data_IF_387597767217
#
_entry.id   IF_387597767217
#
_cell.length_a   1.000
_cell.length_b   1.000
_cell.length_c   1.000
_cell.angle_alpha   90.00
_cell.angle_beta   90.00
_cell.angle_gamma   90.00
#
_symmetry.space_group_name_H-M   'P 1'
#
loop_
_entity.id
_entity.type
_entity.pdbx_description
1 polymer ?
#
# COMPACT_ATOMS: atom_id res chain seq x y z
N UNK A 1 -17.84 -11.18 -4.90
CA UNK A 1 -16.59 -10.36 -4.80
C UNK A 1 -15.61 -10.43 -4.23
N UNK A 2 -14.80 -9.79 -4.75
CA UNK A 2 -13.03 -10.66 -4.08
C UNK A 2 -13.31 -9.73 -2.98
N UNK A 3 -12.24 -9.77 -1.84
CA UNK A 3 -12.56 -8.70 -0.47
C UNK A 3 -10.78 -8.61 0.07
N UNK A 4 -10.51 -7.27 0.62
CA UNK A 4 -9.11 -7.62 1.22
C UNK A 4 -9.08 -8.15 2.18
N UNK A 5 -8.09 -9.48 2.55
CA UNK A 5 -7.74 -10.18 3.23
C UNK A 5 -6.40 -9.83 4.23
N UNK A 6 -6.88 -9.61 5.83
CA UNK A 6 -5.75 -9.05 6.97
C UNK A 6 -4.54 -9.77 6.63
N UNK A 7 -3.90 -10.66 6.25
CA UNK A 7 -2.43 -11.46 5.47
C UNK A 7 -2.01 -10.61 4.26
N UNK A 8 -2.88 -10.18 3.74
CA UNK A 8 -2.56 -8.90 2.17
C UNK A 8 -2.43 -8.00 3.12
N UNK A 9 -2.35 -7.33 4.10
CA UNK A 9 -1.68 -6.47 4.58
C UNK A 9 -0.83 -5.92 5.44
N UNK A 10 -0.89 -6.95 6.34
CA UNK A 10 -0.01 -6.78 7.29
C UNK A 10 1.01 -6.63 7.45
N UNK A 11 1.68 -7.25 6.53
CA UNK A 11 3.42 -7.12 6.17
C UNK A 11 3.48 -5.17 5.83
N UNK A 12 2.68 -4.59 5.64
CA UNK A 12 2.65 -3.07 5.55
C UNK A 12 2.35 -2.16 6.43
N UNK A 13 1.71 -3.17 7.43
CA UNK A 13 1.39 -1.93 9.33
C UNK A 13 2.26 -1.29 9.68
N UNK A 14 3.96 -2.23 9.73
CA UNK A 14 4.61 -1.11 10.53
C UNK A 14 5.54 0.25 9.79
N UNK A 15 5.18 -0.15 8.26
CA UNK A 15 5.53 1.29 7.65
C UNK A 15 4.35 2.31 6.98
N UNK A 16 3.52 2.31 8.03
CA UNK A 16 2.53 3.89 7.83
C UNK A 16 1.14 3.62 6.70
N UNK A 17 1.31 2.58 6.05
CA UNK A 17 0.53 2.26 4.77
C UNK A 17 -0.67 3.47 4.64
N UNK A 18 -0.66 3.77 3.53
CA UNK A 18 -2.05 4.89 3.18
C UNK A 18 -3.11 4.39 2.85
N UNK A 19 -4.10 4.83 3.28
CA UNK A 19 -5.59 3.97 2.10
C UNK A 19 -6.40 5.33 1.19
N UNK A 20 -6.91 5.16 1.18
CA UNK A 20 -7.83 6.42 0.01
C UNK A 20 -9.13 5.24 0.32
N UNK A 21 -10.28 6.47 0.26
CA UNK A 21 -11.45 6.70 0.46
C UNK A 21 -12.12 7.59 -1.12
N UNK A 22 -12.64 7.31 -1.67
CA UNK A 22 -13.42 8.51 -2.48
C UNK A 22 -12.24 9.50 -2.62
N UNK A 23 -11.05 9.24 -2.68
CA UNK A 23 -10.50 10.72 -3.16
C UNK A 23 -9.49 11.24 -1.40
N UNK A 24 -10.32 11.21 -0.37
CA UNK A 24 -9.67 11.25 0.72
C UNK A 24 -8.75 9.98 1.26
N UNK A 25 -7.25 10.56 1.40
CA UNK A 25 -5.89 9.97 1.60
C UNK A 25 -5.66 9.95 3.81
N UNK A 26 -5.80 8.71 3.92
CA UNK A 26 -5.24 8.72 5.43
C UNK A 26 -4.29 7.61 5.98
N UNK A 27 -3.35 7.70 6.59
CA UNK A 27 -2.32 6.30 7.44
C UNK A 27 -3.36 5.41 8.02
N UNK A 28 -3.16 4.12 7.70
CA UNK A 28 -3.67 3.24 8.50
C UNK A 28 -3.36 3.25 9.93
N UNK A 29 -3.72 3.24 11.24
CA UNK A 29 -3.32 3.67 12.44
C UNK A 29 -3.26 2.03 13.07
N UNK A 30 -4.62 1.24 12.77
CA UNK A 30 -5.04 -0.12 13.55
C UNK A 30 -6.10 -1.01 12.31
N UNK A 31 -5.91 -2.35 12.70
CA UNK A 31 -6.46 -3.37 12.84
C UNK A 31 -7.20 -4.12 13.40
N UNK A 32 -8.49 -4.49 13.22
CA UNK A 32 -9.16 -5.01 14.68
C UNK A 32 -10.67 -5.71 13.83
N UNK A 33 -10.68 -7.09 14.46
CA UNK A 33 -11.39 -7.86 14.46
C UNK A 33 -12.66 -8.00 15.14
N UNK A 34 -13.83 -7.32 15.00
CA UNK A 34 -15.15 -8.21 15.56
C UNK A 34 -16.09 -8.73 15.10
N UNK A 35 -15.54 -9.50 14.12
CA UNK A 35 -16.26 -10.14 13.05
C UNK A 35 -15.97 -9.90 11.55
N UNK A 36 -15.78 -8.35 11.61
CA UNK A 36 -15.38 -7.79 10.24
C UNK A 36 -13.88 -7.45 10.17
N UNK A 37 -13.25 -7.15 9.34
CA UNK A 37 -12.61 -6.76 9.02
C UNK A 37 -12.08 -4.85 9.27
N UNK A 38 -11.80 -4.05 9.75
CA UNK A 38 -12.08 -2.72 10.13
C UNK A 38 -10.58 -2.11 10.35
N UNK A 39 -10.67 -1.00 10.17
CA UNK A 39 -9.75 -0.07 9.79
C UNK A 39 -10.11 0.93 10.32
N UNK A 40 -8.99 1.90 11.47
CA UNK A 40 -8.99 3.23 11.38
C UNK A 40 -7.92 3.86 10.47
N UNK A 41 -8.28 5.39 10.14
CA UNK A 41 -7.23 6.06 9.21
C UNK A 41 -6.95 7.45 9.80
N UNK A 42 -5.89 7.91 9.93
CA UNK A 42 -5.57 9.24 10.42
C UNK A 42 -6.86 10.18 9.60
N UNK A 43 -7.82 11.14 10.51
CA UNK A 43 -8.38 11.57 10.07
C UNK A 43 -10.36 11.54 10.14
N UNK A 44 -10.09 10.01 10.56
CA UNK A 44 -11.30 9.27 10.42
C UNK A 44 -11.29 8.21 11.27
N UNK A 45 -12.57 7.88 12.16
CA UNK A 45 -13.00 6.85 12.83
C UNK A 45 -13.99 6.44 12.14
N UNK A 46 -14.51 5.03 11.32
CA UNK A 46 -15.69 4.50 10.60
C UNK A 46 -15.64 3.00 11.25
N UNK A 47 -16.72 2.88 11.31
CA UNK A 47 -16.46 1.35 11.35
C UNK A 47 -16.96 0.94 9.81
N UNK A 48 -16.30 -0.36 9.00
CA UNK A 48 -16.15 -1.19 7.85
C UNK A 48 -17.46 -1.52 8.21
N UNK A 49 -18.54 -1.37 7.40
CA UNK A 49 -19.75 -2.23 7.10
C UNK A 49 -19.90 -2.41 5.33
N UNK A 50 -19.03 -1.63 5.10
CA UNK A 50 -18.92 -1.40 3.31
C UNK A 50 -17.52 -1.63 2.67
N UNK A 51 -17.47 -2.94 2.55
CA UNK A 51 -16.11 -3.47 2.43
C UNK A 51 -15.34 -2.76 0.83
N UNK A 52 -15.69 -2.16 0.17
CA UNK A 52 -15.19 -1.75 -1.13
C UNK A 52 -14.88 -0.21 -1.30
N UNK A 53 -15.20 0.31 0.10
CA UNK A 53 -14.62 1.76 0.09
C UNK A 53 -13.01 2.15 0.31
N UNK A 54 -12.76 1.39 1.20
CA UNK A 54 -10.89 1.51 1.43
C UNK A 54 -9.88 0.85 0.45
N UNK A 55 -9.24 1.12 -0.40
CA UNK A 55 -8.31 0.75 -1.14
C UNK A 55 -7.04 1.27 -0.70
N UNK A 56 -6.33 0.16 -0.18
CA UNK A 56 -4.37 0.49 0.26
C UNK A 56 -4.00 0.95 -1.35
N UNK A 57 -2.88 2.19 -1.11
CA UNK A 57 -2.37 2.94 -2.14
C UNK A 57 -0.75 2.39 -2.05
N UNK A 58 -0.81 1.43 -3.40
CA UNK A 58 0.38 0.96 -3.46
C UNK A 58 1.29 1.39 -4.93
N UNK A 59 2.48 0.87 -4.60
CA UNK A 59 3.28 1.01 -6.34
C UNK A 59 3.05 -0.04 -6.80
N UNK A 60 3.43 -0.06 -8.15
CA UNK A 60 3.20 -1.23 -8.45
C UNK A 60 4.41 -2.20 -8.86
N UNK A 61 5.02 -3.29 -9.21
CA UNK A 61 6.24 -4.18 -8.87
C UNK A 61 6.70 -3.64 -10.17
N UNK A 62 6.54 -3.37 -10.82
CA UNK A 62 6.80 -2.73 -12.34
C UNK A 62 7.77 -1.28 -12.14
N UNK A 63 7.58 -0.88 -11.15
CA UNK A 63 8.16 0.04 -10.38
C UNK A 63 9.75 -0.19 -9.75
N UNK A 64 10.22 -1.59 -9.50
CA UNK A 64 11.02 -1.78 -8.86
C UNK A 64 12.50 -1.17 -9.23
N UNK A 65 12.58 -1.21 -10.65
CA UNK A 65 13.61 -0.89 -11.63
C UNK A 65 13.52 1.12 -11.90
N UNK A 66 12.54 1.84 -11.33
CA UNK A 66 12.49 3.08 -11.44
C UNK A 66 12.80 3.82 -10.17
N UNK A 67 13.25 5.11 -10.79
CA UNK A 67 13.98 5.87 -9.47
C UNK A 67 12.48 6.30 -8.93
N UNK A 68 12.43 6.48 -7.98
CA UNK A 68 11.37 6.59 -7.09
C UNK A 68 11.32 7.70 -5.74
N UNK A 69 10.61 8.37 -6.06
CA UNK A 69 10.41 9.18 -4.65
C UNK A 69 10.14 8.67 -3.56
N UNK A 70 10.24 9.04 -2.17
CA UNK A 70 10.40 8.27 -0.79
C UNK A 70 10.66 9.29 0.28
N UNK A 71 9.80 10.04 0.68
CA UNK A 71 10.38 10.98 1.95
C UNK A 71 11.15 12.00 1.41
N UNK A 72 10.55 12.44 0.47
CA UNK A 72 12.09 13.17 -0.26
C UNK A 72 13.67 12.75 -1.01
N UNK A 73 13.40 11.97 -0.55
CA UNK A 73 14.75 11.28 -1.27
C UNK A 73 14.17 10.07 -2.64
N UNK A 74 15.37 9.96 -3.82
CA UNK A 74 15.12 9.27 -4.89
C UNK A 74 16.05 8.42 -4.75
N UNK A 75 15.44 7.00 -5.23
CA UNK A 75 15.94 5.89 -5.11
C UNK A 75 15.04 4.79 -5.91
N UNK A 76 16.43 3.65 -6.66
CA UNK A 76 15.96 2.59 -7.26
C UNK A 76 16.12 1.52 -6.11
N UNK A 77 14.84 0.17 -6.16
CA UNK A 77 14.64 -0.68 -5.26
C UNK A 77 15.06 -1.38 -5.83
N UNK A 78 15.69 -1.73 -6.98
CA UNK A 78 16.32 -3.20 -7.72
C UNK A 78 17.48 -3.53 -7.02
N UNK A 79 18.45 -2.04 -6.92
CA UNK A 79 20.07 -2.19 -6.08
C UNK A 79 19.91 -2.60 -4.86
N UNK A 80 19.11 -2.91 -4.35
CA UNK A 80 18.97 -4.04 -3.08
C UNK A 80 19.34 -5.24 -3.53
N UNK A 81 20.49 -5.69 -4.21
CA UNK A 81 21.10 -6.34 -4.90
C UNK A 81 20.72 -7.87 -4.13
N UNK A 82 19.88 -8.92 -4.90
CA UNK A 82 19.91 -9.96 -5.08
C UNK A 82 21.12 -11.40 -4.90
N UNK A 83 22.33 -10.64 -5.42
CA UNK A 83 23.76 -11.48 -5.66
C UNK A 83 24.10 -12.43 -4.30
N UNK A 84 23.92 -12.58 -3.34
CA UNK A 84 24.03 -13.35 -2.70
C UNK A 84 23.25 -14.12 -1.40
N UNK A 85 22.38 -15.29 -2.14
CA UNK A 85 21.21 -15.57 -1.62
C UNK A 85 21.79 -16.17 -0.30
N UNK A 86 21.87 -15.41 0.73
CA UNK A 86 21.09 -16.51 2.09
C UNK A 86 19.69 -16.06 2.93
N UNK A 87 19.21 -17.18 3.08
CA UNK A 87 17.78 -17.04 3.62
C UNK A 87 17.34 -15.53 4.49
N UNK A 88 18.08 -14.97 4.95
CA UNK A 88 18.07 -13.38 5.55
C UNK A 88 17.96 -12.50 4.67
N UNK A 89 18.72 -12.80 3.36
CA UNK A 89 18.34 -11.47 2.36
C UNK A 89 16.75 -11.56 1.90
N UNK A 90 16.15 -12.85 2.05
CA UNK A 90 14.95 -13.28 1.28
C UNK A 90 13.92 -12.28 2.45
N UNK A 91 13.29 -12.66 3.47
CA UNK A 91 13.15 -11.82 4.07
C UNK A 91 13.27 -10.15 4.32
N UNK A 92 14.58 -9.46 4.01
CA UNK A 92 14.87 -8.71 3.91
C UNK A 92 14.61 -8.00 2.95
N UNK A 93 14.60 -8.52 1.58
CA UNK A 93 14.04 -8.05 0.81
C UNK A 93 12.19 -7.82 0.59
N UNK A 94 11.55 -8.37 1.20
CA UNK A 94 10.20 -8.66 1.61
C UNK A 94 10.14 -7.24 2.19
N UNK A 95 10.54 -7.22 3.34
CA UNK A 95 10.52 -6.04 4.46
C UNK A 95 10.59 -4.75 3.52
N UNK A 96 11.67 -4.95 2.60
CA UNK A 96 11.95 -3.88 1.87
C UNK A 96 10.75 -3.24 0.53
N UNK A 97 10.00 -4.33 0.09
CA UNK A 97 8.51 -4.32 -0.84
C UNK A 97 7.71 -3.47 -0.17
N UNK A 98 7.46 -3.95 1.20
CA UNK A 98 6.34 -3.72 2.35
C UNK A 98 6.87 -2.13 3.12
N UNK A 99 8.33 -2.09 3.19
CA UNK A 99 8.87 -0.63 3.89
C UNK A 99 8.65 0.54 2.79
N UNK A 100 8.05 -0.18 1.31
CA UNK A 100 8.29 0.68 0.07
C UNK A 100 6.70 0.65 -1.02
N UNK A 101 6.07 -0.15 0.07
CA UNK A 101 4.43 -0.12 -0.33
C UNK A 101 4.21 -0.71 -1.78
N UNK A 102 5.05 -1.49 -2.14
CA UNK A 102 4.95 -2.34 -3.64
C UNK A 102 4.05 -3.40 -3.36
N UNK A 103 3.30 -3.69 -4.79
CA UNK A 103 2.13 -4.52 -4.61
C UNK A 103 2.47 -5.81 -4.40
N UNK A 104 2.83 -6.46 -3.48
CA UNK A 104 3.53 -7.86 -2.92
C UNK A 104 2.47 -9.01 -3.53
N UNK A 105 0.98 -8.94 -3.33
CA UNK A 105 -0.47 -10.02 -3.46
C UNK A 105 -0.78 -9.38 -4.89
N UNK A 106 -0.61 -8.74 -6.05
CA UNK A 106 -1.22 -7.95 -6.63
C UNK A 106 -2.78 -7.74 -6.45
N UNK A 107 -2.70 -6.60 -5.79
CA UNK A 107 -3.72 -5.98 -5.05
C UNK A 107 -4.28 -5.03 -6.40
N UNK A 108 -3.74 -4.42 -7.03
CA UNK A 108 -4.09 -3.35 -8.08
C UNK A 108 -4.45 -3.65 -8.77
N UNK A 109 -3.94 -5.22 -9.40
CA UNK A 109 -4.87 -5.91 -10.53
C UNK A 109 -5.74 -6.49 -9.94
N UNK A 110 -6.12 -7.27 -8.95
CA UNK A 110 -7.61 -7.36 -8.56
C UNK A 110 -8.48 -6.12 -7.96
N UNK A 111 -7.97 -4.80 -8.21
CA UNK A 111 -9.03 -3.81 -7.99
C UNK A 111 -9.35 -3.26 -6.76
N UNK A 112 -8.81 -3.84 -5.86
CA UNK A 112 -8.53 -3.81 -4.00
C UNK A 112 -7.85 -2.83 -3.40
N UNK A 113 -6.12 -2.28 -4.44
CA UNK A 113 -5.66 -1.36 -4.42
C UNK A 113 -5.67 -0.44 -5.34
N UNK A 114 -5.16 0.94 -4.78
CA UNK A 114 -5.08 1.80 -6.14
C UNK A 114 -3.42 1.85 -6.21
N UNK A 115 -3.03 2.44 -7.51
CA UNK A 115 -1.60 2.23 -8.01
C UNK A 115 -1.38 4.36 -7.36
N UNK A 116 0.12 4.22 -7.08
CA UNK A 116 0.43 5.66 -6.42
C UNK A 116 0.44 6.09 -7.51
N UNK A 117 0.75 6.00 -8.34
CA UNK A 117 1.07 6.33 -9.91
C UNK A 117 -0.15 7.14 -10.39
N UNK A 118 -1.28 6.98 -9.69
CA UNK A 118 -2.36 7.48 -10.25
C UNK A 118 -2.88 8.63 -9.48
N UNK A 119 -2.70 8.97 -8.51
CA UNK A 119 -3.76 9.89 -7.97
C UNK A 119 -2.69 11.22 -7.82
N UNK A 120 -1.77 11.54 -8.67
CA UNK A 120 -1.25 12.79 -8.96
C UNK A 120 -1.83 13.30 -10.27
N UNK A 121 -3.09 12.48 -10.48
CA UNK A 121 -4.25 12.72 -12.20
C UNK A 121 -5.36 13.25 -11.69
N UNK A 122 -5.69 12.77 -10.27
CA UNK A 122 -7.45 13.40 -9.35
C UNK A 122 -7.21 14.69 -8.75
N UNK A 123 -5.99 15.03 -8.92
CA UNK A 123 -5.86 16.32 -7.87
C UNK A 123 -5.94 17.29 -8.78
N UNK A 124 -6.22 17.45 -10.16
CA UNK A 124 -6.08 18.16 -10.82
C UNK A 124 -7.61 18.87 -11.50
N UNK A 125 -8.89 18.17 -11.34
CA UNK A 125 -10.10 17.99 -12.10
C UNK A 125 -11.13 18.45 -11.13
N UNK A 126 -10.34 19.21 -9.90
CA UNK A 126 -11.60 20.19 -8.99
C UNK A 126 -11.00 21.27 -8.96
N UNK A 127 -10.53 22.33 -10.21
CA UNK A 127 -10.59 23.50 -10.13
C UNK A 127 -11.21 24.26 -11.34
N UNK A 128 -12.76 24.22 -11.74
CA UNK A 128 -13.15 24.83 -12.72
C UNK A 128 -14.27 26.00 -11.88
#
# INVERSE_FOLDING_TARGET
>A
MEKLELKEIVGYLPYKLQMTRNGFVGELLCVYTDKVFKVSCSNWHESLEDDNFYKPILRPLSDLTKEIEVNGERKIISDYTLDKMSFNLGINYLNTLFKYHFDVYGLINRGLAIDINTLDNENQTHTS
#
